data_IF_940677961557
#
_entry.id   IF_940677961557
#
_cell.length_a   1.000
_cell.length_b   1.000
_cell.length_c   1.000
_cell.angle_alpha   90.00
_cell.angle_beta   90.00
_cell.angle_gamma   90.00
#
_symmetry.space_group_name_H-M   'P 1'
#
loop_
_entity.id
_entity.type
_entity.pdbx_description
1 polymer ?
#
# COMPACT_ATOMS: atom_id res chain seq x y z
N UNK A 1 5.52 17.74 -2.07
CA UNK A 1 4.84 16.73 -1.45
C UNK A 1 5.59 15.72 -1.16
N UNK A 2 5.49 14.75 0.06
CA UNK A 2 6.49 13.22 0.36
C UNK A 2 5.78 12.22 -0.59
N UNK A 3 6.85 11.46 -0.81
CA UNK A 3 6.87 9.85 -1.50
C UNK A 3 6.72 9.02 -0.62
N UNK A 4 5.03 8.55 -1.06
CA UNK A 4 4.95 7.33 -0.34
C UNK A 4 5.63 6.38 0.18
N UNK A 5 6.29 5.58 1.07
CA UNK A 5 6.92 4.16 1.37
C UNK A 5 7.01 3.30 0.13
N UNK A 6 7.91 2.92 0.03
CA UNK A 6 8.20 1.41 -1.01
C UNK A 6 7.63 2.24 -2.66
N UNK A 7 7.39 3.12 -2.73
CA UNK A 7 7.27 4.16 -4.23
C UNK A 7 8.04 3.66 -5.26
N UNK A 8 9.21 4.08 -4.74
CA UNK A 8 10.43 3.50 -5.67
C UNK A 8 10.55 1.73 -6.08
N UNK A 9 10.40 0.95 -4.84
CA UNK A 9 10.27 -0.31 -4.99
C UNK A 9 9.29 -0.82 -6.02
N UNK A 10 8.25 -0.03 -6.18
CA UNK A 10 7.00 -0.59 -7.65
C UNK A 10 7.63 -0.71 -8.71
N UNK A 11 7.22 -1.26 -9.40
CA UNK A 11 7.69 -1.93 -10.65
C UNK A 11 7.32 -0.25 -11.75
N UNK A 12 8.35 0.04 -12.09
CA UNK A 12 8.26 1.21 -13.50
C UNK A 12 7.28 1.16 -14.31
N UNK A 13 6.99 -0.01 -14.32
CA UNK A 13 6.15 -0.58 -15.45
C UNK A 13 4.82 0.20 -14.56
N UNK A 14 4.22 1.14 -15.98
CA UNK A 14 2.84 1.73 -15.68
C UNK A 14 1.68 0.68 -15.76
N UNK A 15 1.70 -0.81 -16.09
CA UNK A 15 0.63 -1.35 -16.41
C UNK A 15 0.11 -2.03 -15.41
N UNK A 16 1.85 -2.61 -14.53
CA UNK A 16 1.69 -3.42 -13.75
C UNK A 16 0.75 -3.00 -12.28
N UNK A 17 -0.11 -3.84 -11.59
CA UNK A 17 -1.03 -2.98 -10.65
C UNK A 17 0.22 -2.81 -9.09
N UNK A 18 -0.21 -1.87 -8.56
CA UNK A 18 0.47 -1.29 -7.53
C UNK A 18 -0.55 -1.93 -6.12
N UNK A 19 0.06 -3.20 -5.35
CA UNK A 19 -0.37 -3.56 -4.19
C UNK A 19 -0.55 -2.46 -2.65
N UNK A 20 -1.47 -1.79 -2.16
CA UNK A 20 -1.52 -0.97 -0.96
C UNK A 20 -1.86 -1.45 -0.14
N UNK A 21 -0.93 -1.96 0.78
CA UNK A 21 -1.42 -2.15 2.67
C UNK A 21 -1.66 -1.05 3.22
N UNK A 22 -2.89 -0.49 3.94
CA UNK A 22 -3.11 0.60 4.58
C UNK A 22 -3.39 0.10 6.28
N UNK A 23 -3.35 0.70 7.48
CA UNK A 23 -3.86 0.86 8.56
C UNK A 23 -3.42 0.25 9.78
N UNK A 24 -3.56 -0.30 10.82
CA UNK A 24 -2.85 -0.49 11.87
C UNK A 24 -2.05 -2.09 11.74
N UNK A 25 -2.34 -2.79 10.98
CA UNK A 25 -1.89 -4.28 10.84
C UNK A 25 -1.13 -4.00 9.39
N UNK A 26 -0.90 -2.91 8.34
CA UNK A 26 -0.52 -3.03 7.66
C UNK A 26 0.97 -3.22 7.19
N UNK A 27 1.90 -3.07 8.39
CA UNK A 27 2.93 -3.66 8.47
C UNK A 27 2.82 -5.51 8.68
N UNK A 28 2.56 -6.25 9.81
CA UNK A 28 1.92 -7.35 9.85
C UNK A 28 1.62 -7.97 8.94
N UNK A 29 0.84 -7.63 8.33
CA UNK A 29 -0.04 -7.86 6.67
C UNK A 29 0.91 -8.12 5.33
N UNK A 30 1.86 -7.43 5.25
CA UNK A 30 2.58 -7.11 4.17
C UNK A 30 4.25 -8.00 4.79
N UNK A 31 4.05 -8.26 6.21
CA UNK A 31 5.11 -9.61 6.36
C UNK A 31 4.40 -10.89 6.23
N UNK A 32 3.66 -10.86 6.31
CA UNK A 32 2.67 -11.77 5.86
C UNK A 32 2.80 -12.67 4.73
N UNK A 33 2.41 -11.42 3.70
CA UNK A 33 2.43 -11.51 2.01
C UNK A 33 3.86 -11.90 1.80
N UNK A 34 5.35 -11.15 2.38
CA UNK A 34 6.42 -11.71 2.06
C UNK A 34 6.66 -12.53 2.21
N UNK A 35 6.32 -13.65 3.31
CA UNK A 35 6.29 -15.00 3.74
C UNK A 35 5.76 -15.92 3.16
N UNK A 36 4.76 -15.57 2.37
CA UNK A 36 3.59 -16.65 0.84
C UNK A 36 4.98 -17.31 0.35
N UNK A 37 4.85 -18.76 0.26
CA UNK A 37 5.51 -19.51 -0.88
C UNK A 37 4.57 -19.57 -1.97
N UNK A 38 3.10 -19.39 -2.29
CA UNK A 38 2.59 -19.36 -3.05
C UNK A 38 2.47 -18.14 -4.15
N UNK A 39 3.05 -16.55 -3.20
CA UNK A 39 2.69 -15.67 -4.25
C UNK A 39 3.10 -15.44 -5.42
N UNK A 40 2.23 -15.06 -6.21
CA UNK A 40 1.95 -14.77 -7.40
C UNK A 40 2.81 -13.75 -7.87
N UNK A 41 3.15 -12.38 -7.20
CA UNK A 41 3.50 -11.51 -7.32
C UNK A 41 4.74 -11.18 -6.63
N UNK A 42 5.77 -10.73 -7.30
CA UNK A 42 6.88 -10.58 -6.28
C UNK A 42 7.70 -9.04 -5.44
N UNK A 43 6.77 -8.56 -6.52
CA UNK A 43 6.88 -7.12 -5.79
C UNK A 43 5.89 -6.69 -4.43
N UNK A 44 6.88 -6.25 -3.48
CA UNK A 44 6.47 -5.95 -2.31
C UNK A 44 5.38 -5.32 -2.06
N UNK A 45 4.08 -5.09 -1.04
CA UNK A 45 3.25 -3.89 -1.16
C UNK A 45 3.44 -2.58 -0.40
N UNK A 46 3.00 -1.69 -0.93
CA UNK A 46 3.27 -0.49 -0.90
C UNK A 46 2.35 -0.25 1.10
N UNK A 47 3.50 -0.14 2.20
CA UNK A 47 2.58 -0.27 3.32
C UNK A 47 2.59 1.40 3.64
N UNK A 48 1.06 1.98 4.11
CA UNK A 48 0.40 2.77 5.03
C UNK A 48 0.41 2.52 6.36
N UNK A 49 1.26 2.96 7.09
CA UNK A 49 0.60 2.99 8.58
C UNK A 49 -0.16 4.11 9.05
N UNK A 50 -0.45 3.99 10.63
CA UNK A 50 -1.35 5.22 10.97
C UNK A 50 -0.62 6.35 10.69
N UNK A 51 0.59 6.77 10.65
CA UNK A 51 0.97 7.79 10.41
C UNK A 51 1.39 8.37 8.99
N UNK A 52 1.31 7.58 8.47
CA UNK A 52 0.97 7.70 6.43
C UNK A 52 -0.26 8.08 6.60
N UNK A 53 -1.25 6.83 7.17
CA UNK A 53 -2.21 7.42 6.59
C UNK A 53 -2.51 9.17 7.46
N UNK A 54 -2.10 9.54 8.56
CA UNK A 54 -2.54 10.68 8.93
C UNK A 54 -2.03 11.92 7.73
N UNK A 55 -0.68 11.66 7.28
CA UNK A 55 -0.64 12.66 6.41
C UNK A 55 -0.72 12.75 4.64
N UNK A 56 -2.10 11.77 4.70
CA UNK A 56 -2.53 11.05 3.22
C UNK A 56 -2.44 11.85 2.15
N UNK A 57 -3.14 13.41 2.44
CA UNK A 57 -3.39 14.83 1.25
C UNK A 57 -1.77 15.02 0.87
N UNK A 58 -0.85 15.04 1.64
CA UNK A 58 0.51 15.40 1.48
C UNK A 58 1.28 14.29 0.64
N UNK A 59 1.03 12.85 0.82
CA UNK A 59 1.84 11.79 0.17
C UNK A 59 0.91 11.77 -1.55
N UNK A 60 2.63 11.45 -1.76
CA UNK A 60 2.46 10.82 -3.88
C UNK A 60 2.18 9.35 -3.57
N UNK A 61 1.40 8.66 -3.74
CA UNK A 61 1.02 7.24 -3.29
C UNK A 61 1.00 6.40 -4.36
N UNK A 62 0.52 7.15 -5.93
CA UNK A 62 0.87 7.19 -7.18
C UNK A 62 1.41 7.86 -8.18
N UNK A 63 1.88 7.08 -9.30
CA UNK A 63 2.53 7.86 -10.17
C UNK A 63 1.32 8.26 -11.61
N UNK A 64 1.55 9.51 -11.70
CA UNK A 64 0.49 10.37 -12.10
C UNK A 64 -0.22 9.61 -13.59
N UNK A 65 0.59 8.33 -14.01
CA UNK A 65 0.11 7.79 -15.18
C UNK A 65 -0.15 6.10 -14.81
N UNK A 66 -0.25 5.34 -13.85
CA UNK A 66 -0.35 4.15 -13.15
C UNK A 66 -1.80 3.83 -13.64
N UNK A 67 -1.98 2.52 -14.23
CA UNK A 67 -3.29 2.32 -14.87
C UNK A 67 -4.21 1.33 -13.89
N UNK A 68 -3.48 0.47 -12.76
CA UNK A 68 -4.31 -0.49 -11.47
C UNK A 68 -3.42 -0.06 -10.43
N UNK A 69 -4.24 -0.37 -9.49
CA UNK A 69 -4.29 0.02 -7.72
C UNK A 69 -5.35 -0.99 -7.39
N UNK A 70 -4.51 -2.04 -6.71
CA UNK A 70 -5.17 -2.89 -5.48
C UNK A 70 -4.93 -2.35 -4.12
N UNK A 71 -5.86 -2.27 -3.68
CA UNK A 71 -6.02 -1.29 -2.55
C UNK A 71 -6.56 -2.82 -1.12
N UNK A 72 -6.09 -3.05 -0.08
CA UNK A 72 -6.25 -3.70 1.07
C UNK A 72 -5.91 -3.34 2.24
N UNK A 73 -7.01 -3.01 2.90
CA UNK A 73 -7.09 -2.66 4.50
C UNK A 73 -7.39 -4.02 5.12
N UNK A 74 -6.80 -4.60 5.36
CA UNK A 74 -6.96 -5.17 7.12
C UNK A 74 -7.28 -4.58 8.33
N UNK A 75 -8.66 -5.05 8.43
CA UNK A 75 -9.11 -4.28 9.52
C UNK A 75 -8.98 -2.40 9.57
N UNK A 76 -10.00 -2.34 8.94
CA UNK A 76 -10.30 -1.11 9.76
C UNK A 76 -11.76 -0.95 10.08
N UNK A 77 -11.70 -1.11 11.84
CA UNK A 77 -12.83 -0.85 12.51
C UNK A 77 -12.61 0.59 12.52
N UNK A 78 -13.84 0.92 11.13
CA UNK A 78 -14.45 2.48 11.46
C UNK A 78 -15.75 2.00 12.17
N UNK A 79 -15.05 2.58 13.33
CA UNK A 79 -16.34 3.25 14.32
C UNK A 79 -16.65 4.51 13.34
N UNK A 80 -17.53 4.41 12.26
CA UNK A 80 -18.63 5.49 11.86
C UNK A 80 -19.11 6.35 13.64
N UNK A 81 -18.41 7.31 14.31
CA UNK A 81 -19.21 8.35 14.59
C UNK A 81 -20.17 8.78 14.11
N UNK A 82 -21.44 8.92 14.42
CA UNK A 82 -22.74 9.72 13.83
C UNK A 82 -22.07 11.04 14.97
#
# INVERSE_FOLDING_TARGET
MKRAPFLCKQSPDRTLEVVILAGSLAWETSHVWRKDPDREDDVPPMVLGPDELADLSNLTIIRPDTLYVRYFAPAISVKKSC
#
